data_IF_521886627479
#
_entry.id   IF_521886627479
#
_cell.length_a   1.000
_cell.length_b   1.000
_cell.length_c   1.000
_cell.angle_alpha   90.00
_cell.angle_beta   90.00
_cell.angle_gamma   90.00
#
_symmetry.space_group_name_H-M   'P 1'
#
loop_
_entity.id
_entity.type
_entity.pdbx_description
1 polymer ?
#
# COMPACT_ATOMS: atom_id res chain seq x y z
N UNK A 1 66.66 -2.98 -28.05
CA UNK A 1 66.35 -2.25 -27.05
C UNK A 1 65.24 -1.27 -27.28
N UNK A 2 64.85 -1.06 -26.38
CA UNK A 2 63.47 -0.68 -26.58
C UNK A 2 63.47 1.45 -26.58
N UNK A 3 63.04 2.31 -27.23
CA UNK A 3 62.39 3.76 -26.59
C UNK A 3 61.04 3.84 -27.40
N UNK A 4 60.07 4.33 -26.72
CA UNK A 4 58.90 4.42 -27.66
C UNK A 4 58.67 6.28 -27.55
N UNK A 5 57.94 6.53 -28.58
CA UNK A 5 57.46 7.47 -28.55
C UNK A 5 56.74 8.06 -27.73
N UNK A 6 56.60 9.24 -27.46
CA UNK A 6 55.93 9.99 -26.48
C UNK A 6 54.50 10.58 -27.17
N UNK A 7 53.47 10.95 -26.29
CA UNK A 7 52.55 12.05 -26.04
C UNK A 7 51.78 12.25 -27.44
N UNK A 8 50.60 12.24 -27.31
CA UNK A 8 49.55 12.94 -27.23
C UNK A 8 48.10 12.65 -26.41
N UNK A 9 47.85 13.81 -25.60
CA UNK A 9 46.52 14.03 -25.33
C UNK A 9 45.47 14.42 -25.86
N UNK A 10 44.09 14.35 -25.93
CA UNK A 10 43.57 15.01 -25.66
C UNK A 10 41.65 14.14 -25.72
N UNK A 11 41.33 15.31 -25.33
CA UNK A 11 39.46 15.15 -24.50
C UNK A 11 38.64 14.64 -25.36
N UNK A 12 37.56 14.41 -24.85
CA UNK A 12 36.12 14.61 -25.60
C UNK A 12 35.50 14.34 -26.22
N UNK A 13 34.49 13.79 -26.76
CA UNK A 13 33.09 12.86 -27.49
C UNK A 13 32.62 11.80 -27.51
N UNK A 14 31.59 11.61 -26.71
CA UNK A 14 30.03 12.38 -26.95
C UNK A 14 29.07 10.63 -27.91
N UNK A 15 28.02 10.25 -27.10
CA UNK A 15 27.27 9.68 -27.46
C UNK A 15 27.17 8.33 -27.55
N UNK A 16 26.49 7.36 -26.33
CA UNK A 16 25.78 6.69 -26.46
C UNK A 16 24.78 7.14 -25.43
N UNK A 17 23.58 8.08 -25.59
CA UNK A 17 22.22 7.18 -25.86
C UNK A 17 21.25 6.37 -24.67
N UNK A 18 20.76 7.10 -24.16
CA UNK A 18 19.11 6.28 -24.29
C UNK A 18 18.89 4.83 -23.76
N UNK A 19 19.07 4.42 -22.39
CA UNK A 19 18.49 3.78 -22.10
C UNK A 19 17.42 4.03 -20.53
N UNK A 20 16.99 4.67 -20.18
CA UNK A 20 15.32 4.21 -19.79
C UNK A 20 15.38 4.43 -18.11
N UNK A 21 16.14 5.26 -17.67
CA UNK A 21 15.47 5.99 -16.61
C UNK A 21 13.76 6.73 -16.60
N UNK A 22 12.94 5.80 -17.05
CA UNK A 22 11.51 5.76 -16.82
C UNK A 22 11.32 4.62 -15.48
N UNK A 23 11.11 5.24 -14.50
CA UNK A 23 10.98 4.71 -13.07
C UNK A 23 9.03 5.27 -13.64
N UNK A 24 8.69 4.72 -13.86
CA UNK A 24 7.06 4.50 -14.13
C UNK A 24 6.63 3.69 -13.11
N UNK A 25 6.44 3.68 -12.44
CA UNK A 25 4.88 3.02 -11.33
C UNK A 25 4.94 1.63 -10.49
N UNK A 26 6.08 2.01 -9.64
CA UNK A 26 6.27 0.71 -8.26
C UNK A 26 5.74 1.32 -7.12
N UNK A 27 5.72 2.34 -6.97
CA UNK A 27 4.93 2.93 -6.17
C UNK A 27 3.79 2.86 -5.37
N UNK A 28 2.59 2.69 -6.57
CA UNK A 28 1.38 1.97 -6.76
C UNK A 28 0.78 0.74 -5.98
N UNK A 29 2.06 -0.52 -6.53
CA UNK A 29 1.53 -1.64 -6.48
C UNK A 29 1.62 -2.34 -4.84
N UNK A 30 2.76 -1.33 -4.11
CA UNK A 30 3.06 -1.69 -2.55
C UNK A 30 2.19 -0.84 -1.83
N UNK A 31 1.57 0.20 -1.87
CA UNK A 31 1.02 1.03 -1.54
C UNK A 31 -0.44 0.34 -0.82
N UNK A 32 -1.26 -0.18 -2.43
CA UNK A 32 -2.08 -0.79 -1.82
C UNK A 32 -1.85 -2.23 -1.36
N UNK A 33 -1.13 -2.90 -1.11
CA UNK A 33 -0.73 -3.95 -0.31
C UNK A 33 -0.30 -3.75 1.52
N UNK A 34 -0.15 -2.58 1.50
CA UNK A 34 -0.19 -2.20 3.03
C UNK A 34 -1.54 -1.79 3.09
N UNK A 35 -1.60 -0.63 2.81
CA UNK A 35 -3.24 -0.60 3.60
C UNK A 35 -3.97 -1.71 3.50
N UNK A 36 -3.77 -2.47 2.76
CA UNK A 36 -5.27 -3.87 2.42
C UNK A 36 -4.31 -4.63 4.08
N UNK A 37 -3.39 -4.48 4.32
CA UNK A 37 -2.83 -5.29 5.89
C UNK A 37 -3.04 -4.80 6.70
N UNK A 38 -2.98 -3.20 6.50
CA UNK A 38 -3.43 -2.66 8.17
C UNK A 38 -4.69 -2.48 8.41
N UNK A 39 -5.77 -2.55 6.93
CA UNK A 39 -7.33 -2.61 7.18
C UNK A 39 -7.48 -4.12 7.63
N UNK A 40 -6.84 -5.76 7.66
CA UNK A 40 -7.07 -6.82 8.39
C UNK A 40 -6.92 -6.40 9.38
N UNK A 41 -5.31 -5.92 9.44
CA UNK A 41 -5.26 -6.09 11.30
C UNK A 41 -6.10 -5.13 12.24
N UNK A 42 -6.49 -4.02 11.32
CA UNK A 42 -7.72 -3.63 12.48
C UNK A 42 -9.31 -3.80 12.51
N UNK A 43 -9.38 -4.73 11.29
CA UNK A 43 -11.22 -6.02 11.67
C UNK A 43 -10.25 -6.72 12.43
N UNK A 44 -8.90 -7.44 12.42
CA UNK A 44 -9.01 -7.79 13.31
C UNK A 44 -9.10 -8.37 14.81
N UNK A 45 -8.28 -6.81 15.05
CA UNK A 45 -8.19 -6.31 16.62
C UNK A 45 -9.49 -6.34 17.21
N UNK A 46 -10.90 -5.51 16.05
CA UNK A 46 -11.97 -4.99 16.45
C UNK A 46 -12.77 -6.51 16.70
N UNK A 47 -12.19 -7.48 16.27
CA UNK A 47 -13.20 -8.79 16.30
C UNK A 47 -12.34 -9.62 17.75
N UNK A 48 -11.21 -9.58 17.58
CA UNK A 48 -10.56 -10.20 18.42
C UNK A 48 -10.90 -9.53 20.19
N UNK A 49 -11.82 -8.22 20.41
CA UNK A 49 -11.79 -8.06 21.48
C UNK A 49 -12.55 -9.12 22.27
N UNK A 50 -12.23 -9.54 23.55
CA UNK A 50 -12.71 -10.47 23.70
C UNK A 50 -14.17 -10.05 24.64
N UNK A 51 -14.35 -8.77 25.44
CA UNK A 51 -15.36 -7.67 26.01
C UNK A 51 -15.66 -6.74 25.78
N UNK A 52 -16.17 -6.38 24.31
CA UNK A 52 -16.08 -4.95 23.65
C UNK A 52 -17.78 -4.76 24.54
N UNK A 53 -16.89 -3.10 24.81
CA UNK A 53 -17.89 -2.04 24.99
C UNK A 53 -18.45 -2.20 24.66
N UNK A 54 -18.80 -2.09 23.12
CA UNK A 54 -20.25 -2.15 22.00
C UNK A 54 -20.43 -3.52 21.46
N UNK A 55 -20.69 -4.53 21.98
CA UNK A 55 -21.32 -5.42 20.93
C UNK A 55 -21.62 -5.41 19.98
N UNK A 56 -22.85 -4.47 19.14
CA UNK A 56 -22.90 -3.81 18.49
C UNK A 56 -22.64 -3.78 17.14
N UNK A 57 -21.48 -2.74 17.46
CA UNK A 57 -20.72 -3.06 16.62
C UNK A 57 -19.47 -3.76 15.72
N UNK A 58 -18.95 -4.68 17.05
CA UNK A 58 -18.63 -5.85 16.25
C UNK A 58 -19.59 -6.82 15.26
N UNK A 59 -21.40 -7.35 15.51
CA UNK A 59 -21.76 -7.56 14.56
C UNK A 59 -22.72 -6.87 13.58
N UNK A 60 -22.29 -5.00 13.47
CA UNK A 60 -22.18 -4.32 11.94
C UNK A 60 -21.31 -4.78 11.34
N UNK A 61 -19.73 -4.68 12.11
CA UNK A 61 -18.44 -4.99 11.10
C UNK A 61 -19.01 -6.40 10.18
N UNK A 62 -19.35 -7.45 10.76
CA UNK A 62 -19.35 -9.17 10.61
C UNK A 62 -20.42 -9.04 9.66
N UNK A 63 -21.35 -7.93 9.58
CA UNK A 63 -22.37 -7.97 8.90
C UNK A 63 -22.22 -7.40 7.49
N UNK A 64 -21.37 -6.21 7.40
CA UNK A 64 -20.66 -5.89 6.41
C UNK A 64 -19.31 -6.64 5.78
N UNK A 65 -18.96 -7.15 6.49
CA UNK A 65 -17.58 -8.42 5.77
C UNK A 65 -18.58 -9.61 4.82
N UNK A 66 -20.01 -9.53 5.66
CA UNK A 66 -20.75 -11.14 4.77
C UNK A 66 -21.18 -10.32 3.68
N UNK A 67 -21.39 -9.20 3.33
CA UNK A 67 -21.82 -8.64 2.38
C UNK A 67 -20.46 -8.06 1.15
N UNK A 68 -19.50 -7.89 1.88
CA UNK A 68 -18.50 -7.64 0.99
C UNK A 68 -17.23 -8.70 0.69
N UNK A 69 -17.62 -10.18 0.36
CA UNK A 69 -16.63 -10.59 0.02
C UNK A 69 -15.61 -10.64 -0.61
N UNK A 70 -14.04 -10.99 0.10
CA UNK A 70 -12.95 -10.23 -0.45
C UNK A 70 -12.73 -8.85 -0.73
N UNK A 71 -13.49 -8.09 -0.05
CA UNK A 71 -12.99 -6.77 0.04
C UNK A 71 -13.25 -5.88 1.16
N UNK A 72 -12.67 -6.54 2.50
CA UNK A 72 -12.54 -5.95 3.29
C UNK A 72 -12.26 -4.37 3.56
N UNK A 73 -11.83 -3.70 2.52
CA UNK A 73 -11.36 -2.32 2.77
C UNK A 73 -12.75 -1.79 2.67
N UNK A 74 -13.82 -2.31 1.49
CA UNK A 74 -15.51 -1.57 1.31
C UNK A 74 -16.00 -2.11 2.62
N UNK A 75 -16.15 -3.47 3.24
CA UNK A 75 -16.51 -3.47 4.53
C UNK A 75 -16.28 -2.49 5.32
N UNK A 76 -15.22 -1.99 5.79
CA UNK A 76 -14.77 -1.51 6.77
C UNK A 76 -15.49 0.06 6.37
N UNK A 77 -15.16 0.28 5.36
CA UNK A 77 -15.37 1.87 4.81
C UNK A 77 -17.37 2.06 5.03
N UNK A 78 -18.03 1.15 4.34
CA UNK A 78 -19.55 1.05 4.31
C UNK A 78 -20.00 1.15 6.66
N UNK A 79 -18.94 0.01 7.25
CA UNK A 79 -19.24 0.30 8.58
C UNK A 79 -18.98 1.21 9.25
N UNK A 80 -17.84 2.34 9.21
CA UNK A 80 -17.47 3.46 9.35
C UNK A 80 -18.46 4.34 8.91
N UNK A 81 -19.50 4.21 7.83
CA UNK A 81 -20.56 5.19 7.06
C UNK A 81 -21.52 5.00 8.19
N UNK A 82 -22.00 3.89 8.78
CA UNK A 82 -22.78 3.79 9.45
C UNK A 82 -23.42 4.45 10.16
N UNK A 83 -24.48 5.17 9.95
CA UNK A 83 -25.27 5.78 11.55
C UNK A 83 -25.46 5.63 12.35
N UNK A 84 -25.75 4.12 12.32
CA UNK A 84 -26.09 3.74 13.68
C UNK A 84 -25.17 3.32 14.34
N UNK A 85 -23.67 3.40 14.10
CA UNK A 85 -22.50 3.30 14.67
C UNK A 85 -22.38 5.00 15.62
N UNK A 86 -23.13 5.97 15.24
CA UNK A 86 -22.80 7.33 15.53
C UNK A 86 -24.03 7.51 16.25
N UNK A 87 -25.04 6.94 16.87
CA UNK A 87 -26.17 7.66 17.38
C UNK A 87 -25.97 7.30 18.94
N UNK A 88 -25.18 6.04 19.32
CA UNK A 88 -25.13 5.74 20.76
C UNK A 88 -24.19 6.88 21.19
N UNK A 89 -24.23 7.94 21.53
CA UNK A 89 -23.51 9.02 22.34
C UNK A 89 -24.88 9.26 23.73
#
# INVERSE_FOLDING_TARGET
>A
MLTKFQSRENAAGDRAQDLAESGSGTHEATGGTILREQIIDIILDVLSESAPVRPEVRAGLLKHLAENPGNPERALLDHLRDPGLRETR
#
